data_IF_341945478063
#
_entry.id   IF_341945478063
#
_cell.length_a   1.000
_cell.length_b   1.000
_cell.length_c   1.000
_cell.angle_alpha   90.00
_cell.angle_beta   90.00
_cell.angle_gamma   90.00
#
_symmetry.space_group_name_H-M   'P 1'
#
loop_
_entity.id
_entity.type
_entity.pdbx_description
1 polymer ?
#
# COMPACT_ATOMS: atom_id res chain seq x y z
N UNK A 1 3.20 -36.49 20.79
CA UNK A 1 4.03 -35.44 21.89
C UNK A 1 3.46 -34.13 21.99
N UNK A 2 2.39 -34.28 22.54
CA UNK A 2 1.86 -32.86 22.79
C UNK A 2 2.47 -31.76 23.36
N UNK A 3 3.20 -30.73 23.64
CA UNK A 3 3.56 -29.75 24.48
C UNK A 3 3.92 -28.56 24.35
N UNK A 4 2.89 -27.65 24.44
CA UNK A 4 3.13 -26.12 24.32
C UNK A 4 1.56 -25.04 23.68
N UNK A 5 0.80 -25.24 24.47
CA UNK A 5 0.12 -23.89 23.80
C UNK A 5 -0.21 -23.05 25.71
N UNK A 6 0.57 -22.98 26.20
CA UNK A 6 -0.39 -22.02 27.32
C UNK A 6 -0.46 -20.24 27.43
N UNK A 7 -0.02 -19.66 26.49
CA UNK A 7 -0.28 -18.70 26.23
C UNK A 7 -1.16 -18.37 25.16
N UNK A 8 -2.79 -17.32 25.58
CA UNK A 8 -3.16 -16.94 24.19
C UNK A 8 -2.46 -16.24 23.09
N UNK A 9 -2.63 -16.45 22.11
CA UNK A 9 -2.03 -16.32 21.12
C UNK A 9 -2.29 -14.29 21.08
N UNK A 10 -1.26 -13.29 20.80
CA UNK A 10 -1.76 -11.52 20.50
C UNK A 10 -1.93 -11.69 19.28
N UNK A 11 -1.63 -12.57 18.89
CA UNK A 11 -1.92 -12.28 16.79
C UNK A 11 -3.17 -13.02 16.49
N UNK A 12 -3.92 -12.16 15.00
CA UNK A 12 -5.12 -12.73 14.55
C UNK A 12 -4.36 -14.31 13.65
N UNK A 13 -3.56 -13.67 12.69
CA UNK A 13 -2.87 -14.54 12.04
C UNK A 13 -1.28 -14.38 12.00
N UNK A 14 -0.15 -15.98 11.61
CA UNK A 14 1.01 -15.10 11.00
C UNK A 14 1.47 -16.30 9.74
N UNK A 15 2.39 -15.66 9.17
CA UNK A 15 3.56 -16.32 8.35
C UNK A 15 4.73 -16.02 8.44
N UNK A 16 5.43 -17.07 8.34
CA UNK A 16 7.05 -17.15 8.25
C UNK A 16 7.23 -17.60 6.83
N UNK A 17 8.12 -17.06 5.81
CA UNK A 17 8.17 -17.40 4.27
C UNK A 17 9.53 -17.29 4.12
N UNK A 18 10.65 -18.03 3.43
CA UNK A 18 11.67 -17.56 3.18
C UNK A 18 11.34 -16.68 1.92
N UNK A 19 12.21 -16.10 1.53
CA UNK A 19 12.36 -15.04 1.10
C UNK A 19 12.56 -15.34 -0.50
N UNK A 20 13.66 -16.07 -1.05
CA UNK A 20 14.04 -16.22 -1.90
C UNK A 20 13.36 -17.35 -2.87
N UNK A 21 13.13 -18.49 -2.21
CA UNK A 21 12.68 -19.58 -2.45
C UNK A 21 10.98 -19.50 -2.62
N UNK A 22 10.30 -18.93 -1.65
CA UNK A 22 9.11 -18.44 -1.19
C UNK A 22 8.69 -20.01 -0.40
N UNK A 23 9.45 -20.58 -0.09
CA UNK A 23 8.92 -21.67 1.02
C UNK A 23 8.18 -21.37 2.28
N UNK A 24 6.88 -21.43 2.93
CA UNK A 24 6.59 -21.89 3.65
C UNK A 24 7.27 -22.39 4.98
N UNK A 25 7.67 -21.64 6.07
CA UNK A 25 8.36 -22.17 7.32
C UNK A 25 7.66 -22.52 8.14
N UNK A 26 6.53 -21.72 8.65
CA UNK A 26 5.69 -21.39 9.72
C UNK A 26 4.53 -20.72 8.94
N UNK A 27 3.21 -21.69 9.53
CA UNK A 27 2.04 -20.62 9.58
C UNK A 27 1.54 -20.44 10.85
N UNK A 28 0.50 -19.86 11.38
CA UNK A 28 -0.84 -19.85 12.11
C UNK A 28 -2.31 -19.17 11.12
N UNK A 29 -3.06 -19.69 11.10
CA UNK A 29 -4.45 -18.75 10.32
C UNK A 29 -3.81 -18.05 9.01
N UNK A 30 -3.00 -18.37 7.90
CA UNK A 30 -2.39 -17.78 7.10
C UNK A 30 -3.28 -17.21 5.91
N UNK A 31 -4.91 -18.02 5.88
CA UNK A 31 -5.86 -17.82 5.09
C UNK A 31 -6.84 -16.86 5.89
N UNK A 32 -6.70 -16.91 6.89
CA UNK A 32 -8.30 -16.07 7.88
C UNK A 32 -7.70 -14.44 6.93
N UNK A 33 -9.53 -14.01 6.75
CA UNK A 33 -9.59 -13.05 5.89
C UNK A 33 -9.30 -12.04 7.39
N UNK A 34 -8.87 -10.77 7.06
CA UNK A 34 -8.21 -9.70 8.32
C UNK A 34 -8.63 -8.44 7.18
N UNK A 35 -8.82 -7.38 8.11
CA UNK A 35 -8.16 -6.10 7.52
C UNK A 35 -6.67 -5.75 7.83
N UNK A 36 -5.83 -5.50 6.17
CA UNK A 36 -4.57 -4.90 6.36
C UNK A 36 -4.80 -3.94 6.91
N UNK A 37 -4.87 -2.91 7.17
CA UNK A 37 -5.03 -1.42 7.57
C UNK A 37 -4.04 -0.91 6.99
N UNK A 38 -2.77 -0.21 7.14
CA UNK A 38 -2.06 0.62 6.54
C UNK A 38 -0.96 -0.59 5.32
N UNK A 39 -1.25 -2.09 6.00
CA UNK A 39 -0.22 -2.78 4.82
C UNK A 39 -1.35 -2.74 3.33
N UNK A 40 -2.49 -1.85 3.11
CA UNK A 40 -2.90 -2.06 2.09
C UNK A 40 -2.44 -1.09 0.98
N UNK A 41 -1.80 0.00 1.34
CA UNK A 41 -0.56 0.88 0.82
C UNK A 41 0.54 0.11 -0.06
N UNK A 42 1.19 -1.34 0.75
CA UNK A 42 1.88 -1.96 0.13
C UNK A 42 1.61 -2.54 -1.33
N UNK A 43 0.09 -2.45 -1.55
CA UNK A 43 -0.52 -2.67 -2.74
C UNK A 43 0.07 -1.88 -3.79
N UNK A 44 -0.41 0.08 -2.97
CA UNK A 44 -0.50 0.90 -3.83
C UNK A 44 0.94 1.06 -4.86
N UNK A 45 1.75 0.97 -3.50
CA UNK A 45 3.20 1.19 -3.83
C UNK A 45 3.67 0.05 -4.81
N UNK A 46 3.35 -1.36 -4.89
CA UNK A 46 3.71 -2.17 -5.82
C UNK A 46 2.91 -1.75 -7.04
N UNK A 47 1.44 -1.63 -7.33
CA UNK A 47 0.95 -1.25 -8.51
C UNK A 47 1.87 0.32 -9.05
N UNK A 48 1.99 0.83 -8.42
CA UNK A 48 3.00 2.36 -8.80
C UNK A 48 4.11 1.65 -9.48
N UNK A 49 5.19 1.17 -8.73
CA UNK A 49 6.57 0.33 -9.20
C UNK A 49 6.00 -0.44 -10.63
N UNK A 50 5.02 -1.27 -10.59
CA UNK A 50 4.97 -1.74 -11.57
C UNK A 50 4.20 -0.40 -13.18
N UNK A 51 4.10 0.55 -12.81
CA UNK A 51 3.48 1.71 -14.09
C UNK A 51 4.75 2.19 -14.31
N UNK A 52 5.66 2.23 -13.64
CA UNK A 52 7.22 2.89 -13.26
C UNK A 52 7.73 1.91 -14.47
N UNK A 53 8.25 0.69 -13.60
CA UNK A 53 8.64 -0.26 -14.77
C UNK A 53 8.51 -0.41 -16.28
N UNK A 54 6.64 -0.45 -16.06
CA UNK A 54 6.26 -0.38 -17.80
C UNK A 54 6.56 0.76 -18.45
N UNK A 55 7.13 1.68 -18.10
CA UNK A 55 7.38 3.68 -18.88
C UNK A 55 6.50 4.31 -18.51
N UNK A 56 5.08 3.65 -18.01
CA UNK A 56 3.58 4.66 -18.09
C UNK A 56 3.79 5.56 -17.33
N UNK A 57 4.27 5.64 -16.23
CA UNK A 57 4.76 6.95 -15.57
C UNK A 57 6.44 7.10 -14.99
N UNK A 58 6.83 8.06 -14.59
CA UNK A 58 7.91 8.51 -13.48
C UNK A 58 8.23 8.78 -12.57
N UNK A 59 9.01 8.17 -11.32
CA UNK A 59 9.37 9.09 -10.77
C UNK A 59 9.69 10.72 -10.90
N UNK A 60 9.80 11.32 -11.84
CA UNK A 60 9.62 12.53 -11.79
C UNK A 60 8.20 13.69 -12.12
N UNK A 61 7.35 12.73 -12.53
CA UNK A 61 6.35 13.09 -12.73
C UNK A 61 5.56 14.47 -12.00
N UNK A 62 5.06 15.10 -12.13
CA UNK A 62 4.36 16.13 -11.34
C UNK A 62 3.12 15.77 -11.21
N UNK A 63 3.16 15.76 -9.76
CA UNK A 63 1.56 15.18 -9.36
C UNK A 63 0.71 16.31 -8.51
N UNK A 64 -0.50 17.11 -9.40
CA UNK A 64 -1.02 17.90 -8.67
C UNK A 64 -2.05 17.70 -7.72
N UNK A 65 -2.32 18.43 -6.48
CA UNK A 65 -2.91 17.46 -5.53
C UNK A 65 -3.82 17.93 -5.28
N UNK A 66 -5.32 16.87 -5.64
CA UNK A 66 -6.96 17.65 -6.32
C UNK A 66 -7.35 17.64 -4.78
N UNK A 67 -8.79 18.11 -4.69
CA UNK A 67 -9.57 18.55 -3.55
C UNK A 67 -9.60 17.35 -2.62
N UNK A 68 -9.89 16.05 -3.84
CA UNK A 68 -9.97 14.95 -2.89
C UNK A 68 -9.25 14.85 -1.91
N UNK A 69 -7.91 13.98 -2.52
CA UNK A 69 -6.61 14.01 -1.78
C UNK A 69 -6.44 14.68 -0.50
N UNK A 70 -6.36 16.17 -0.58
CA UNK A 70 -6.36 17.18 0.83
C UNK A 70 -7.26 17.07 1.82
N UNK A 71 -8.23 16.57 1.47
CA UNK A 71 -9.51 16.35 2.39
C UNK A 71 -9.13 14.62 3.46
N UNK A 72 -8.34 13.93 3.01
CA UNK A 72 -7.71 12.12 3.51
C UNK A 72 -7.21 13.27 4.80
N UNK A 73 -7.77 12.26 5.97
CA UNK A 73 -7.48 12.50 7.50
C UNK A 73 -6.71 11.05 7.43
N UNK A 74 -6.69 11.01 8.48
CA UNK A 74 -5.38 10.12 9.80
C UNK A 74 -4.13 10.69 9.74
N UNK A 75 -3.01 9.31 9.60
CA UNK A 75 -1.74 9.35 9.33
C UNK A 75 -1.86 10.37 8.06
N UNK A 76 -1.40 11.29 8.02
CA UNK A 76 -1.01 12.31 6.40
C UNK A 76 0.53 13.52 6.95
N UNK A 77 0.54 13.95 5.55
CA UNK A 77 1.80 15.02 5.36
C UNK A 77 0.92 16.23 5.10
N UNK A 78 -0.34 16.51 5.59
CA UNK A 78 -1.14 17.76 5.39
C UNK A 78 -1.24 17.81 3.99
N UNK A 79 -1.22 17.55 2.59
CA UNK A 79 -0.79 17.62 1.35
C UNK A 79 -1.95 18.95 1.42
N UNK A 80 -1.82 19.64 0.61
CA UNK A 80 -3.23 21.21 0.10
C UNK A 80 -3.75 21.08 -0.96
N UNK A 81 -4.53 20.98 -1.23
CA UNK A 81 -5.21 21.67 -2.91
C UNK A 81 -4.79 22.28 -3.64
N UNK A 82 -4.05 22.08 -4.80
CA UNK A 82 -3.12 22.61 -6.19
C UNK A 82 -2.09 22.53 -5.54
N UNK A 83 -1.16 22.23 -4.78
CA UNK A 83 0.11 22.09 -4.52
C UNK A 83 0.25 20.64 -5.43
N UNK A 84 1.94 21.02 -5.79
CA UNK A 84 2.72 20.21 -7.17
C UNK A 84 4.09 19.93 -6.41
N UNK A 85 3.76 17.97 -6.11
CA UNK A 85 4.97 17.19 -5.67
C UNK A 85 5.52 16.43 -6.76
N UNK A 86 6.64 15.85 -7.08
CA UNK A 86 7.36 14.86 -7.58
C UNK A 86 6.89 13.61 -7.00
N UNK A 87 6.46 12.96 -8.16
CA UNK A 87 5.69 11.20 -7.71
C UNK A 87 6.60 10.86 -6.31
N UNK A 88 8.20 10.46 -7.09
CA UNK A 88 8.75 10.06 -5.93
C UNK A 88 8.93 10.97 -4.30
N UNK A 89 8.24 11.78 -4.60
CA UNK A 89 8.27 12.72 -3.22
C UNK A 89 6.72 11.97 -2.37
N UNK A 90 5.67 11.74 -3.36
CA UNK A 90 4.60 11.37 -2.51
C UNK A 90 4.85 9.63 -2.04
N UNK A 91 5.57 9.01 -2.88
CA UNK A 91 5.66 7.43 -3.29
C UNK A 91 6.55 6.95 -1.59
N UNK A 92 7.64 8.01 -1.30
CA UNK A 92 8.34 8.22 0.36
C UNK A 92 7.35 8.41 1.34
N UNK A 93 6.96 9.27 1.04
CA UNK A 93 5.80 9.93 2.00
C UNK A 93 5.01 8.39 2.16
N UNK A 94 4.38 8.03 1.28
CA UNK A 94 3.02 6.82 1.65
C UNK A 94 4.05 5.81 2.24
N UNK A 95 5.53 5.08 1.57
CA UNK A 95 5.95 3.91 2.47
C UNK A 95 6.67 4.07 3.64
N UNK A 96 7.42 5.47 3.70
CA UNK A 96 8.15 5.88 4.86
C UNK A 96 7.47 6.01 6.31
N UNK A 97 5.99 7.06 5.79
CA UNK A 97 5.46 7.79 6.94
C UNK A 97 4.60 7.38 6.87
N UNK A 98 3.81 5.84 6.13
CA UNK A 98 2.46 5.55 6.18
C UNK A 98 1.29 6.86 5.74
N UNK A 99 1.46 7.59 5.30
CA UNK A 99 0.67 8.84 4.64
C UNK A 99 -0.41 8.28 4.18
N UNK A 100 -1.70 8.55 4.08
CA UNK A 100 -2.85 8.10 3.39
C UNK A 100 -3.05 9.52 2.67
N UNK A 101 -3.00 10.14 2.66
CA UNK A 101 -2.93 11.53 1.67
C UNK A 101 -2.32 11.34 0.49
N UNK A 102 -1.05 10.96 1.08
CA UNK A 102 0.40 10.48 -0.06
C UNK A 102 -0.14 9.79 -0.81
N UNK A 103 -0.65 8.50 -0.60
CA UNK A 103 -1.19 7.19 -0.63
C UNK A 103 -2.43 7.51 -1.70
N UNK A 104 -3.23 8.35 -1.72
CA UNK A 104 -4.30 8.62 -2.46
C UNK A 104 -4.07 9.29 -3.84
N UNK A 105 -2.90 10.50 -3.38
CA UNK A 105 -2.62 10.55 -4.44
C UNK A 105 -1.54 10.07 -5.50
N UNK A 106 -0.61 9.27 -5.06
CA UNK A 106 -0.86 8.25 -5.99
C UNK A 106 -1.16 7.26 -6.29
N UNK A 107 -2.39 6.96 -5.91
CA UNK A 107 -3.10 5.92 -6.59
C UNK A 107 -3.94 6.68 -7.49
N UNK A 108 -4.42 8.07 -7.32
CA UNK A 108 -5.05 8.98 -8.17
C UNK A 108 -4.44 9.90 -9.51
N UNK A 109 -2.97 9.09 -8.90
CA UNK A 109 -2.42 9.88 -10.44
C UNK A 109 -1.56 7.97 -11.19
N UNK A 110 -1.74 7.08 -10.08
CA UNK A 110 -1.26 5.54 -11.23
C UNK A 110 -3.18 5.33 -12.39
N UNK A 111 -4.24 6.15 -11.47
CA UNK A 111 -5.29 5.25 -11.99
C UNK A 111 -6.08 6.15 -12.78
N UNK A 112 -5.21 7.25 -13.00
CA UNK A 112 -6.50 8.61 -13.59
C UNK A 112 -7.31 9.23 -12.44
N UNK A 113 -8.52 8.52 -11.74
CA UNK A 113 -9.02 8.82 -10.69
C UNK A 113 -9.03 7.10 -9.37
N UNK A 114 -9.22 8.17 -8.45
CA UNK A 114 -9.41 7.40 -7.29
C UNK A 114 -10.15 5.94 -7.70
N UNK A 115 -11.04 5.96 -8.13
CA UNK A 115 -12.78 5.37 -8.49
C UNK A 115 -12.06 4.52 -9.23
N UNK A 116 -10.61 4.06 -9.77
CA UNK A 116 -10.20 3.27 -10.83
C UNK A 116 -9.69 2.25 -10.36
N UNK A 117 -8.50 2.63 -9.51
CA UNK A 117 -7.99 2.18 -8.30
C UNK A 117 -8.23 0.64 -8.04
N UNK A 118 -9.52 0.51 -7.39
CA UNK A 118 -10.02 -1.04 -7.03
C UNK A 118 -10.43 -1.71 -8.08
N UNK A 119 -10.39 -1.35 -9.45
CA UNK A 119 -9.90 -2.50 -10.54
C UNK A 119 -8.56 -2.85 -10.65
N UNK A 120 -7.99 -1.94 -10.82
CA UNK A 120 -6.17 -1.98 -10.74
C UNK A 120 -5.82 -2.84 -9.25
N UNK A 121 -6.48 -2.99 -8.80
CA UNK A 121 -6.14 -3.85 -7.17
C UNK A 121 -6.58 -4.71 -7.64
N UNK A 122 -7.72 -5.39 -8.10
CA UNK A 122 -8.16 -6.58 -7.97
C UNK A 122 -7.71 -7.41 -9.42
N UNK A 123 -7.14 -6.45 -10.50
CA UNK A 123 -5.99 -7.23 -11.38
C UNK A 123 -4.62 -7.93 -10.45
N UNK A 124 -3.78 -7.10 -9.86
CA UNK A 124 -3.04 -7.41 -9.14
C UNK A 124 -3.27 -8.40 -7.89
N UNK A 125 -4.49 -8.01 -7.44
CA UNK A 125 -4.50 -9.30 -6.29
C UNK A 125 -4.66 -10.67 -6.30
N UNK A 126 -4.92 -11.23 -7.89
CA UNK A 126 -5.16 -12.41 -8.43
C UNK A 126 -3.54 -13.54 -8.53
#
# INVERSE_FOLDING_TARGET
MQKVNRYRSHYKAAILADAESGRILLHDRMHQKIYPASLGKMMVALIALEEIESGRISLQDKVKISRWTSKIGGHQVYLKQGEIFKFRELMKATVISSANDAAVAVAEHVSGQVKFFPQKNERTCR
#
